data_IF_924966751605
#
_entry.id   IF_924966751605
#
_cell.length_a   1.000
_cell.length_b   1.000
_cell.length_c   1.000
_cell.angle_alpha   90.00
_cell.angle_beta   90.00
_cell.angle_gamma   90.00
#
_symmetry.space_group_name_H-M   'P 1'
#
loop_
_entity.id
_entity.type
_entity.pdbx_description
1 polymer ?
#
# COMPACT_ATOMS: atom_id res chain seq x y z
N UNK A 1 12.49 12.74 -2.15
CA UNK A 1 12.19 11.81 -1.37
C UNK A 1 10.79 10.98 -1.22
N UNK A 2 10.44 10.09 -1.21
CA UNK A 2 9.52 9.34 -0.76
C UNK A 2 8.98 8.96 0.51
N UNK A 3 8.06 9.24 0.74
CA UNK A 3 7.45 9.29 2.33
C UNK A 3 6.22 8.02 2.04
N UNK A 4 6.12 6.95 2.49
CA UNK A 4 5.79 5.73 2.57
C UNK A 4 4.82 5.99 3.84
N UNK A 5 3.16 6.02 4.32
CA UNK A 5 2.36 6.08 5.50
C UNK A 5 1.81 4.35 5.37
N UNK A 6 2.18 3.99 6.46
CA UNK A 6 1.34 2.39 7.05
C UNK A 6 0.52 3.11 8.42
N UNK A 7 -1.00 3.18 8.33
CA UNK A 7 -0.96 3.42 9.79
C UNK A 7 -1.47 2.00 10.31
N UNK A 8 -1.10 0.94 10.28
CA UNK A 8 -1.78 -0.12 11.17
C UNK A 8 -0.72 -1.24 10.47
N UNK A 9 0.49 -0.71 11.12
CA UNK A 9 1.56 -2.27 10.49
C UNK A 9 1.35 -3.47 11.15
N UNK A 10 1.60 -4.40 10.80
CA UNK A 10 1.11 -6.11 11.37
C UNK A 10 2.83 -6.55 11.26
N UNK A 11 2.42 -7.64 12.19
CA UNK A 11 3.41 -8.61 12.15
C UNK A 11 2.67 -9.87 11.47
N UNK A 12 2.67 -10.18 10.22
CA UNK A 12 1.99 -11.59 9.62
C UNK A 12 2.80 -12.68 10.41
N UNK A 13 1.96 -13.76 11.28
CA UNK A 13 2.26 -14.97 11.89
C UNK A 13 1.84 -15.77 11.03
N UNK A 14 2.60 -16.66 10.05
CA UNK A 14 2.48 -17.43 9.10
C UNK A 14 2.31 -18.93 9.86
N UNK A 15 1.30 -19.81 10.22
CA UNK A 15 1.46 -21.15 10.74
C UNK A 15 0.90 -22.24 9.78
N UNK A 16 1.76 -23.15 9.40
CA UNK A 16 1.57 -24.13 8.98
C UNK A 16 1.04 -25.08 9.61
N UNK A 17 0.11 -26.24 9.17
CA UNK A 17 -0.19 -27.29 9.99
C UNK A 17 -1.04 -28.33 8.91
N UNK A 18 -1.22 -29.35 9.73
CA UNK A 18 -2.78 -30.99 8.68
C UNK A 18 -3.63 -30.32 8.82
N UNK A 19 -4.59 -30.98 8.58
CA UNK A 19 -6.02 -30.17 8.81
C UNK A 19 -6.09 -29.65 10.11
N UNK A 20 -6.57 -28.82 10.34
CA UNK A 20 -7.12 -27.72 11.75
C UNK A 20 -8.38 -28.03 11.86
N UNK A 21 -8.61 -28.54 13.13
CA UNK A 21 -9.65 -29.17 14.01
C UNK A 21 -10.13 -28.11 14.73
N UNK A 22 -11.51 -27.60 14.55
CA UNK A 22 -11.73 -26.54 15.49
C UNK A 22 -11.84 -27.23 16.99
N UNK A 23 -11.90 -26.83 18.10
CA UNK A 23 -11.92 -27.28 19.48
C UNK A 23 -11.14 -28.28 19.80
N UNK A 24 -9.93 -28.39 19.37
CA UNK A 24 -8.84 -29.21 19.70
C UNK A 24 -7.81 -28.83 19.66
N UNK A 25 -6.77 -28.64 20.08
CA UNK A 25 -5.25 -28.68 20.32
C UNK A 25 -5.12 -29.06 18.88
N UNK A 26 -4.11 -28.01 18.33
CA UNK A 26 -3.55 -28.27 17.09
C UNK A 26 -2.12 -28.11 17.27
N UNK A 27 -0.92 -28.49 16.29
CA UNK A 27 0.31 -28.13 16.36
C UNK A 27 0.67 -27.54 15.34
N UNK A 28 0.95 -26.73 15.44
CA UNK A 28 2.17 -26.15 13.46
C UNK A 28 3.35 -27.28 13.20
N UNK A 29 3.48 -27.25 12.15
CA UNK A 29 4.91 -27.53 11.56
C UNK A 29 5.42 -27.01 11.25
N UNK A 30 5.39 -25.78 10.57
CA UNK A 30 6.21 -24.40 10.49
C UNK A 30 6.08 -23.10 10.87
N UNK A 31 6.41 -22.89 11.07
CA UNK A 31 5.92 -21.04 11.23
C UNK A 31 6.56 -20.11 10.48
N UNK A 32 6.60 -19.27 9.97
CA UNK A 32 7.12 -18.23 9.54
C UNK A 32 6.53 -16.50 10.04
N UNK A 33 7.71 -15.68 10.02
CA UNK A 33 6.99 -14.27 11.02
C UNK A 33 7.67 -13.18 9.28
N UNK A 34 6.41 -12.24 9.12
CA UNK A 34 6.72 -11.35 8.60
C UNK A 34 6.40 -10.17 8.59
N UNK A 35 7.06 -8.69 8.31
CA UNK A 35 6.46 -7.68 8.82
C UNK A 35 5.72 -6.96 7.85
N UNK A 36 5.03 -6.61 7.95
CA UNK A 36 3.95 -5.83 6.89
C UNK A 36 3.17 -4.93 7.32
N UNK A 37 2.31 -4.28 5.91
CA UNK A 37 1.91 -2.99 5.80
C UNK A 37 2.06 -2.63 4.55
N UNK A 38 0.94 -1.96 3.80
CA UNK A 38 0.98 -1.87 2.78
C UNK A 38 2.38 -0.66 1.95
N UNK A 39 2.39 0.59 2.87
CA UNK A 39 3.54 1.29 2.59
C UNK A 39 5.21 1.04 3.20
N UNK A 40 4.89 0.18 4.15
CA UNK A 40 6.12 -0.51 4.59
C UNK A 40 6.79 -1.59 3.09
N UNK A 41 6.20 -2.48 2.93
CA UNK A 41 6.21 -3.06 1.36
C UNK A 41 6.76 -2.26 0.23
N UNK A 42 5.77 -1.17 0.05
CA UNK A 42 6.37 -0.12 -0.74
C UNK A 42 7.86 0.47 -0.30
N UNK A 43 7.92 0.47 0.67
CA UNK A 43 9.34 1.06 0.99
C UNK A 43 10.28 -0.16 0.94
N UNK A 44 9.75 -1.75 1.07
CA UNK A 44 11.05 -2.86 0.83
C UNK A 44 11.15 -2.97 -0.28
N UNK A 45 9.99 -2.95 -1.43
CA UNK A 45 10.62 -3.10 -2.48
C UNK A 45 11.35 -1.40 -3.08
N UNK A 46 11.23 -0.41 -3.06
CA UNK A 46 11.87 0.91 -3.23
C UNK A 46 13.46 0.74 -3.12
N UNK A 47 13.70 -0.07 -1.68
CA UNK A 47 14.89 0.30 -1.31
C UNK A 47 15.69 -1.30 -2.24
N UNK A 48 15.12 -2.20 -2.47
CA UNK A 48 15.42 -3.27 -3.16
C UNK A 48 15.70 -2.75 -4.66
N UNK A 49 14.94 -1.95 -5.29
CA UNK A 49 15.10 -1.20 -6.61
C UNK A 49 15.88 0.04 -6.59
N UNK A 50 16.86 0.13 -5.35
CA UNK A 50 17.82 0.93 -5.22
C UNK A 50 17.20 2.65 -4.86
N UNK A 51 16.47 2.98 -4.32
CA UNK A 51 15.70 3.83 -4.16
C UNK A 51 15.29 4.57 -2.51
N UNK A 52 15.49 5.57 -2.12
CA UNK A 52 15.76 5.84 -0.47
C UNK A 52 13.79 5.91 -0.25
N UNK A 53 13.56 5.39 0.83
CA UNK A 53 12.33 6.16 1.31
C UNK A 53 11.94 6.02 2.94
N UNK A 54 11.14 6.66 3.28
CA UNK A 54 10.85 6.99 4.74
C UNK A 54 9.61 6.30 4.95
N UNK A 55 9.28 5.27 5.57
CA UNK A 55 8.46 4.93 6.31
C UNK A 55 7.83 5.79 7.68
N UNK A 56 6.24 6.01 7.62
CA UNK A 56 5.76 6.78 8.56
C UNK A 56 4.73 5.82 8.61
N UNK A 57 3.98 6.56 10.37
CA UNK A 57 2.65 5.45 10.28
C UNK A 57 2.99 5.12 12.14
N UNK A 58 2.03 4.53 12.92
CA UNK A 58 1.87 4.57 14.29
C UNK A 58 2.43 2.70 15.07
N UNK A 59 2.96 2.75 15.43
CA UNK A 59 3.69 1.42 16.15
C UNK A 59 3.49 1.60 17.47
N UNK A 60 3.21 0.43 18.14
CA UNK A 60 3.02 0.43 19.83
C UNK A 60 3.52 -1.30 20.46
N UNK A 61 4.10 -0.84 21.34
CA UNK A 61 4.63 -2.28 22.51
C UNK A 61 5.87 -3.00 22.01
N UNK A 62 5.39 -4.13 22.14
CA UNK A 62 6.79 -5.25 21.51
C UNK A 62 6.67 -5.44 20.38
N UNK A 63 5.59 -5.29 19.56
CA UNK A 63 5.70 -6.09 18.43
C UNK A 63 5.85 -4.69 17.32
N UNK A 64 5.69 -3.11 17.77
CA UNK A 64 5.82 -2.20 17.20
C UNK A 64 7.52 -1.89 17.22
N UNK A 65 8.32 -2.40 18.27
CA UNK A 65 9.71 -2.73 18.70
C UNK A 65 10.24 -3.69 17.75
N UNK A 66 9.83 -4.56 17.58
CA UNK A 66 10.34 -5.84 16.53
C UNK A 66 9.67 -4.80 15.18
N UNK A 67 8.87 -4.48 14.85
CA UNK A 67 8.64 -3.96 13.71
C UNK A 67 9.85 -3.16 13.11
N UNK A 68 10.68 -2.11 14.15
CA UNK A 68 11.48 -1.10 13.94
C UNK A 68 13.02 -1.70 14.21
N UNK A 69 13.23 -2.73 14.50
CA UNK A 69 14.32 -3.08 14.70
C UNK A 69 14.34 -3.96 13.58
N UNK A 70 13.04 -4.65 12.62
CA UNK A 70 13.24 -5.71 11.68
C UNK A 70 13.36 -4.00 10.72
N UNK A 71 12.82 -3.24 10.50
CA UNK A 71 12.99 -2.19 9.53
C UNK A 71 14.55 -1.65 9.75
N UNK A 72 15.00 -1.67 10.84
CA UNK A 72 16.22 -1.14 10.71
C UNK A 72 16.84 -2.03 11.17
N UNK A 73 17.23 -3.09 11.12
CA UNK A 73 18.36 -4.04 11.37
C UNK A 73 18.35 -4.75 10.28
N UNK A 74 17.50 -5.35 10.13
CA UNK A 74 17.36 -6.71 9.40
C UNK A 74 16.74 -6.68 7.88
N UNK A 75 15.92 -6.29 8.20
CA UNK A 75 15.17 -7.14 7.60
C UNK A 75 15.19 -5.76 6.82
N UNK A 76 15.47 -5.35 7.07
CA UNK A 76 14.81 -4.62 7.04
C UNK A 76 15.45 -3.43 6.24
N UNK A 77 16.72 -3.93 5.60
CA UNK A 77 17.47 -3.36 4.80
C UNK A 77 17.96 -2.24 4.95
N UNK A 78 17.74 -1.75 5.81
CA UNK A 78 18.25 -0.06 6.40
C UNK A 78 17.06 0.98 5.51
N UNK A 79 15.72 0.63 5.53
CA UNK A 79 14.58 1.53 5.40
C UNK A 79 14.34 2.52 6.23
N UNK A 80 14.29 3.96 6.28
CA UNK A 80 14.93 4.76 6.97
C UNK A 80 13.34 4.93 7.40
N UNK A 81 12.80 5.05 9.19
CA UNK A 81 11.55 4.94 10.07
C UNK A 81 11.29 6.32 10.67
N UNK A 82 10.10 6.80 10.61
CA UNK A 82 9.73 8.20 11.77
C UNK A 82 8.43 7.69 12.32
N UNK A 83 8.30 6.86 12.53
CA UNK A 83 7.18 6.22 13.24
C UNK A 83 6.78 6.99 14.40
N UNK A 84 5.55 7.30 14.70
CA UNK A 84 4.90 7.91 15.77
C UNK A 84 4.56 6.61 16.70
N UNK A 85 5.01 6.87 18.12
CA UNK A 85 4.89 5.37 19.14
C UNK A 85 4.25 5.88 19.77
N UNK A 86 3.62 4.97 20.35
CA UNK A 86 2.10 4.86 20.87
C UNK A 86 2.34 4.25 21.89
N UNK A 87 2.09 5.30 23.40
CA UNK A 87 2.45 4.71 24.65
C UNK A 87 1.87 3.39 25.29
N UNK A 88 0.18 2.69 24.53
CA UNK A 88 -0.45 1.81 24.90
C UNK A 88 -0.91 0.92 23.68
N UNK A 89 -1.28 -0.34 24.03
CA UNK A 89 -0.99 -1.19 23.15
C UNK A 89 -0.03 -1.62 22.27
N UNK A 90 -0.34 -2.82 21.46
CA UNK A 90 0.97 -3.06 20.44
C UNK A 90 0.30 -2.92 19.10
N UNK A 91 1.10 -3.08 18.17
CA UNK A 91 1.20 -3.27 16.81
C UNK A 91 0.28 -4.19 16.54
N UNK A 92 -0.57 -4.48 15.30
CA UNK A 92 -1.51 -5.78 15.20
C UNK A 92 -0.70 -7.26 15.22
N UNK A 93 -0.81 -8.10 15.26
CA UNK A 93 -0.59 -9.66 14.99
C UNK A 93 -2.12 -9.89 14.21
N UNK A 94 -1.56 -10.54 12.83
CA UNK A 94 -2.13 -11.04 12.03
C UNK A 94 -1.82 -12.72 11.80
N UNK A 95 -3.07 -13.25 12.15
CA UNK A 95 -2.42 -14.96 12.28
C UNK A 95 -2.55 -15.63 10.85
N UNK A 96 -1.99 -15.97 10.36
CA UNK A 96 -2.35 -16.65 9.00
C UNK A 96 -2.31 -17.89 9.14
N UNK A 97 -3.35 -19.05 9.15
CA UNK A 97 -3.57 -20.70 9.53
C UNK A 97 -3.78 -21.49 7.83
N UNK A 98 -2.51 -22.15 7.53
CA UNK A 98 -2.48 -22.92 5.74
C UNK A 98 -2.38 -24.10 6.26
N UNK A 99 -3.59 -24.78 6.23
CA UNK A 99 -3.81 -26.43 6.59
C UNK A 99 -4.96 -26.83 5.44
N UNK A 100 -4.89 -26.32 4.52
CA UNK A 100 -5.18 -27.12 2.88
C UNK A 100 -6.20 -25.91 2.37
N UNK A 101 -7.05 -25.18 3.61
CA UNK A 101 -7.75 -24.29 2.91
C UNK A 101 -6.72 -22.88 3.81
N UNK A 102 -6.37 -21.45 3.45
CA UNK A 102 -6.06 -20.22 4.34
C UNK A 102 -7.41 -19.70 4.92
N UNK A 103 -6.51 -20.00 6.63
CA UNK A 103 -7.80 -18.58 7.23
C UNK A 103 -7.00 -17.71 7.59
N UNK A 104 -7.18 -16.64 7.55
CA UNK A 104 -7.17 -15.74 8.27
C UNK A 104 -7.59 -15.43 9.52
N UNK A 105 -7.44 -14.38 10.49
CA UNK A 105 -7.66 -13.67 11.90
C UNK A 105 -6.76 -12.30 11.98
N UNK A 106 -7.22 -11.50 10.92
CA UNK A 106 -6.47 -9.85 11.28
C UNK A 106 -6.52 -9.23 12.82
N UNK A 107 -5.31 -8.93 13.52
CA UNK A 107 -5.67 -8.23 14.77
C UNK A 107 -6.17 -6.79 14.30
N UNK A 108 -6.63 -5.82 15.62
CA UNK A 108 -7.32 -4.63 14.77
C UNK A 108 -5.83 -3.56 15.22
N UNK A 109 -5.04 -4.04 16.06
CA UNK A 109 -3.90 -2.99 16.68
C UNK A 109 -4.42 -2.02 17.60
N UNK A 110 -3.69 -1.27 17.50
CA UNK A 110 -3.53 -0.03 18.59
C UNK A 110 -4.77 0.95 18.31
N UNK A 111 -4.99 1.59 19.81
CA UNK A 111 -5.94 2.67 19.45
C UNK A 111 -4.82 3.97 19.17
N UNK A 112 -5.34 4.78 18.05
CA UNK A 112 -4.82 5.87 17.64
C UNK A 112 -5.13 6.98 18.27
N UNK A 113 -5.17 7.65 19.45
CA UNK A 113 -5.23 9.09 19.39
C UNK A 113 -5.20 10.29 18.56
N UNK A 114 -5.96 11.53 19.22
CA UNK A 114 -5.60 12.44 18.71
C UNK A 114 -4.79 12.88 18.59
N UNK A 115 -3.52 12.86 19.39
CA UNK A 115 -2.29 13.13 19.76
C UNK A 115 -1.49 12.60 19.19
N UNK A 116 -1.85 11.45 18.84
CA UNK A 116 -0.96 10.64 17.77
C UNK A 116 -0.62 11.22 16.16
N UNK A 117 -2.11 11.05 15.66
CA UNK A 117 -2.53 12.21 15.04
C UNK A 117 -1.96 13.17 14.66
N UNK A 118 -1.88 13.78 15.74
CA UNK A 118 -1.42 15.38 15.29
C UNK A 118 0.03 15.31 15.34
N UNK A 119 0.93 14.33 16.17
CA UNK A 119 2.20 14.27 15.73
C UNK A 119 2.49 13.86 14.28
N UNK A 120 1.79 12.88 13.96
CA UNK A 120 2.14 12.50 12.35
C UNK A 120 1.55 13.75 11.75
N UNK A 121 0.81 14.50 11.43
CA UNK A 121 0.82 16.06 11.06
C UNK A 121 2.58 16.80 11.38
N UNK A 122 2.57 16.47 12.34
CA UNK A 122 4.00 17.12 12.52
C UNK A 122 5.22 16.97 11.45
N UNK A 123 4.94 15.62 11.28
CA UNK A 123 5.94 15.00 10.77
C UNK A 123 5.72 15.05 9.16
N UNK A 124 4.48 15.01 8.31
CA UNK A 124 4.48 15.79 7.55
C UNK A 124 4.87 16.66 6.88
N UNK A 125 4.96 18.27 8.00
CA UNK A 125 4.88 19.48 7.67
C UNK A 125 6.42 19.51 7.31
N UNK A 126 7.51 18.45 7.49
CA UNK A 126 8.18 18.31 6.90
C UNK A 126 9.01 18.19 5.64
N UNK A 127 7.99 17.67 4.66
CA UNK A 127 7.77 17.09 3.92
C UNK A 127 7.78 18.56 2.39
N UNK A 128 8.92 18.47 1.47
CA UNK A 128 9.12 19.95 0.82
C UNK A 128 8.64 19.65 -0.81
N UNK A 129 8.85 20.00 -1.78
CA UNK A 129 8.15 20.55 -2.79
C UNK A 129 9.20 19.09 -3.36
N UNK A 130 8.63 18.50 -4.42
CA UNK A 130 9.74 17.81 -5.08
C UNK A 130 9.60 16.39 -4.09
N UNK A 131 9.02 16.33 -3.14
CA UNK A 131 8.96 15.06 -2.46
C UNK A 131 7.71 13.96 -2.80
N UNK A 132 7.41 12.84 -2.56
CA UNK A 132 6.27 11.83 -2.45
C UNK A 132 5.86 11.22 -1.44
N UNK A 133 4.41 11.27 -1.46
CA UNK A 133 4.03 10.78 -0.21
C UNK A 133 3.00 9.16 -0.88
N UNK A 134 3.11 8.43 -0.46
CA UNK A 134 2.22 7.39 -0.61
C UNK A 134 1.42 7.03 0.81
N UNK A 135 0.23 6.97 0.38
CA UNK A 135 -1.20 6.76 1.43
C UNK A 135 -1.51 5.60 0.97
N UNK A 136 -0.87 4.10 1.61
CA UNK A 136 -1.31 3.12 1.31
C UNK A 136 -2.36 2.34 2.43
N UNK A 137 -3.15 1.20 1.75
CA UNK A 137 -3.81 0.22 3.01
C UNK A 137 -5.01 1.69 3.45
N UNK A 138 -5.64 0.77 4.65
CA UNK A 138 -7.00 1.24 5.10
C UNK A 138 -6.52 1.89 6.41
N UNK A 139 -7.90 3.16 6.84
CA UNK A 139 -7.40 3.26 7.91
C UNK A 139 -8.28 2.66 9.02
N UNK A 140 -7.65 2.51 10.47
CA UNK A 140 -7.92 2.21 11.28
C UNK A 140 -9.58 2.49 11.96
N UNK A 141 -10.02 1.45 12.27
CA UNK A 141 -11.17 1.63 12.99
C UNK A 141 -11.01 2.99 14.53
N UNK A 142 -10.29 3.25 14.60
CA UNK A 142 -9.76 4.45 15.76
C UNK A 142 -9.51 5.28 14.88
N UNK A 143 -9.11 5.88 14.02
CA UNK A 143 -8.76 7.12 13.65
C UNK A 143 -10.49 7.50 12.16
N UNK A 144 -10.09 8.51 12.65
CA UNK A 144 -11.58 9.24 11.72
C UNK A 144 -11.30 8.83 10.44
N UNK A 145 -12.53 8.31 9.69
CA UNK A 145 -12.45 8.05 8.25
C UNK A 145 -11.69 8.76 6.94
N UNK A 146 -11.71 10.06 7.51
CA UNK A 146 -11.42 11.03 6.74
C UNK A 146 -10.52 11.08 6.31
N UNK A 147 -9.05 10.85 7.53
CA UNK A 147 -7.48 10.90 7.73
C UNK A 147 -7.11 11.23 6.52
N UNK A 148 -7.15 10.54 5.40
CA UNK A 148 -6.64 10.68 3.58
C UNK A 148 -7.06 12.11 3.21
N UNK A 149 -7.96 12.60 3.30
CA UNK A 149 -8.74 13.79 2.90
C UNK A 149 -7.72 14.76 3.70
N UNK A 150 -7.72 14.53 4.80
CA UNK A 150 -7.39 15.42 6.00
C UNK A 150 -5.57 15.29 5.89
N UNK A 151 -5.00 14.74 5.37
CA UNK A 151 -3.59 14.65 4.92
C UNK A 151 -3.53 15.53 3.40
N UNK A 152 -4.51 14.66 2.52
CA UNK A 152 -3.93 15.63 1.70
C UNK A 152 -4.34 17.42 1.43
N UNK A 153 -5.15 17.45 1.89
CA UNK A 153 -5.91 18.92 2.31
C UNK A 153 -4.96 19.77 3.00
N UNK A 154 -4.36 19.09 4.10
CA UNK A 154 -2.87 19.57 4.32
C UNK A 154 -1.63 19.89 3.83
N UNK A 155 -1.72 19.01 2.43
CA UNK A 155 -0.33 19.15 2.05
C UNK A 155 -0.74 20.10 0.85
N UNK A 156 -1.77 20.42 0.15
CA UNK A 156 -1.87 21.14 -0.06
C UNK A 156 -1.54 23.06 -0.38
N UNK A 157 -0.90 23.22 -1.91
CA UNK A 157 -0.23 24.47 -1.82
C UNK A 157 1.45 23.95 -1.96
N UNK A 158 1.84 22.74 -1.32
CA UNK A 158 3.05 22.34 -1.75
C UNK A 158 3.18 21.63 -3.09
N UNK A 159 3.93 21.42 -3.86
CA UNK A 159 4.77 20.64 -5.11
C UNK A 159 4.82 19.16 -4.61
N UNK A 160 3.77 18.61 -4.07
CA UNK A 160 3.99 17.32 -3.73
C UNK A 160 3.49 16.12 -4.39
N UNK A 161 4.17 15.31 -4.68
CA UNK A 161 3.56 13.78 -5.59
C UNK A 161 2.60 13.46 -4.53
N UNK A 162 0.73 13.35 -4.30
CA UNK A 162 0.03 12.18 -3.51
C UNK A 162 0.06 11.22 -4.41
N UNK A 163 0.15 9.96 -3.89
CA UNK A 163 -0.05 8.81 -4.52
C UNK A 163 -1.11 7.75 -3.40
N UNK A 164 -2.05 7.18 -3.81
CA UNK A 164 -2.88 6.62 -2.63
C UNK A 164 -3.42 5.07 -3.32
N UNK A 165 -2.92 4.52 -2.57
CA UNK A 165 -3.33 3.11 -2.86
C UNK A 165 -4.86 2.48 -1.81
N UNK A 166 -5.95 3.23 -2.05
CA UNK A 166 -7.11 2.76 -1.19
C UNK A 166 -8.29 2.29 -1.87
N UNK A 167 -9.19 1.95 -1.78
CA UNK A 167 -10.92 1.27 -2.10
C UNK A 167 -11.77 1.84 -1.62
N UNK A 168 -13.05 1.84 -2.48
CA UNK A 168 -14.25 2.17 -2.00
C UNK A 168 -14.44 3.26 -1.96
N UNK A 169 -15.31 4.21 -1.16
CA UNK A 169 -15.11 5.43 -0.70
C UNK A 169 -13.86 6.21 -0.26
N UNK A 170 -12.90 5.39 0.16
CA UNK A 170 -12.19 6.00 1.00
C UNK A 170 -10.74 6.61 -0.46
N UNK A 171 -11.13 5.82 -1.45
CA UNK A 171 -10.79 5.98 -2.77
C UNK A 171 -11.34 7.56 -3.69
N UNK A 172 -12.44 7.44 -3.39
CA UNK A 172 -13.67 8.74 -4.14
C UNK A 172 -13.24 9.52 -3.69
N UNK A 173 -13.49 9.56 -2.13
CA UNK A 173 -13.53 10.99 -1.61
C UNK A 173 -12.22 11.65 -1.92
N UNK A 174 -10.77 10.89 -1.94
CA UNK A 174 -9.61 11.69 -2.06
C UNK A 174 -9.67 12.55 -3.47
N UNK A 175 -10.21 11.63 -4.32
CA UNK A 175 -10.07 12.14 -5.93
C UNK A 175 -10.08 14.00 -6.20
N UNK A 176 -11.09 14.30 -5.23
CA UNK A 176 -11.19 16.34 -4.96
C UNK A 176 -9.72 16.54 -4.97
N UNK A 177 -9.26 15.94 -4.13
CA UNK A 177 -7.72 16.86 -3.95
C UNK A 177 -6.57 16.53 -5.31
N UNK A 178 -7.20 15.65 -5.88
CA UNK A 178 -6.07 15.66 -7.72
C UNK A 178 -5.09 15.26 -6.99
N UNK A 179 -5.02 13.47 -6.63
CA UNK A 179 -4.01 12.76 -6.42
C UNK A 179 -3.14 12.42 -7.41
N UNK A 180 -1.92 12.44 -7.41
CA UNK A 180 -0.85 12.67 -8.92
C UNK A 180 -0.88 11.10 -9.38
N UNK A 181 -1.20 9.99 -8.45
CA UNK A 181 -1.71 8.89 -8.43
C UNK A 181 -2.42 8.02 -7.76
N UNK A 182 -3.52 7.03 -8.72
CA UNK A 182 -4.11 6.18 -7.42
C UNK A 182 -4.01 4.95 -8.61
N UNK A 183 -4.20 3.85 -7.51
CA UNK A 183 -3.63 2.52 -8.01
C UNK A 183 -4.77 1.03 -7.62
N UNK A 184 -5.95 1.50 -8.08
CA UNK A 184 -6.77 0.60 -8.27
C UNK A 184 -6.49 -0.62 -8.97
N UNK A 185 -7.00 -2.09 -8.57
CA UNK A 185 -7.31 -3.45 -9.18
C UNK A 185 -8.35 -3.19 -10.56
N UNK A 186 -8.83 -3.95 -11.43
CA UNK A 186 -9.42 -4.11 -12.25
C UNK A 186 -11.01 -4.12 -11.42
N UNK A 187 -11.01 -5.48 -10.75
CA UNK A 187 -12.17 -5.42 -9.54
C UNK A 187 -12.39 -4.37 -9.05
N UNK A 188 -11.57 -3.80 -8.09
CA UNK A 188 -11.96 -2.55 -7.13
C UNK A 188 -12.62 -1.17 -8.28
N UNK A 189 -11.79 -1.22 -9.54
CA UNK A 189 -12.40 -0.22 -10.32
C UNK A 189 -13.93 -0.20 -10.47
N UNK A 190 -14.38 -1.72 -10.92
CA UNK A 190 -15.77 -2.16 -11.38
C UNK A 190 -16.42 -2.06 -10.33
N UNK A 191 -15.78 -2.67 -9.13
CA UNK A 191 -16.81 -2.37 -7.94
C UNK A 191 -17.33 -0.78 -7.81
N UNK A 192 -16.10 0.10 -7.44
CA UNK A 192 -16.01 1.69 -7.44
C UNK A 192 -17.79 1.97 -8.54
N UNK A 193 -17.50 1.46 -9.39
CA UNK A 193 -18.99 1.78 -10.74
C UNK A 193 -20.28 0.85 -10.54
N UNK A 194 -20.26 -0.23 -9.50
CA UNK A 194 -21.29 -1.09 -9.66
C UNK A 194 -20.91 -1.85 -10.61
N UNK A 195 -20.01 -2.42 -11.67
CA UNK A 195 -20.01 -2.98 -12.75
C UNK A 195 -18.57 -4.16 -13.00
N UNK A 196 -18.76 -5.04 -13.70
CA UNK A 196 -17.95 -6.00 -13.52
C UNK A 196 -17.16 -5.72 -15.29
N UNK A 197 -15.97 -5.47 -14.94
CA UNK A 197 -15.14 -4.79 -16.50
C UNK A 197 -14.55 -6.21 -17.21
N UNK A 198 -14.42 -6.39 -18.46
CA UNK A 198 -14.11 -7.47 -19.04
C UNK A 198 -12.94 -7.08 -19.86
N UNK A 199 -12.42 -6.00 -20.40
CA UNK A 199 -11.95 -5.70 -21.48
C UNK A 199 -10.87 -4.08 -21.06
N UNK A 200 -9.80 -4.39 -21.65
CA UNK A 200 -9.12 -2.79 -21.64
C UNK A 200 -9.81 -1.86 -21.62
N UNK A 201 -10.49 -1.85 -22.98
CA UNK A 201 -11.20 -0.86 -23.06
C UNK A 201 -12.03 -0.42 -22.47
N UNK A 202 -12.71 -1.17 -21.30
CA UNK A 202 -13.78 -0.22 -20.46
C UNK A 202 -13.12 -0.67 -19.73
N UNK A 203 -11.96 -0.90 -19.07
CA UNK A 203 -11.07 -0.66 -17.96
C UNK A 203 -10.74 1.13 -18.20
N UNK A 204 -10.13 0.90 -19.52
CA UNK A 204 -9.88 2.23 -19.64
C UNK A 204 -10.82 3.33 -19.51
N UNK A 205 -12.33 3.37 -20.23
CA UNK A 205 -13.06 3.84 -20.29
C UNK A 205 -13.11 4.14 -18.51
N UNK A 206 -13.86 3.28 -17.91
CA UNK A 206 -13.30 3.77 -16.08
C UNK A 206 -12.63 4.00 -15.59
N UNK A 207 -11.27 4.13 -15.59
CA UNK A 207 -9.96 4.73 -15.56
C UNK A 207 -9.98 6.55 -15.91
N UNK A 208 -10.66 6.51 -17.39
CA UNK A 208 -11.12 7.85 -17.50
C UNK A 208 -12.33 8.79 -16.45
N UNK A 209 -13.03 7.59 -16.22
CA UNK A 209 -14.16 8.69 -15.13
C UNK A 209 -13.41 8.84 -14.09
N UNK A 210 -12.34 8.45 -12.82
CA UNK A 210 -11.61 8.58 -12.14
C UNK A 210 -10.55 9.89 -12.45
N UNK A 211 -10.49 9.95 -13.62
CA UNK A 211 -9.82 11.00 -14.22
C UNK A 211 -10.33 11.93 -14.20
N UNK A 212 -11.54 12.32 -14.52
CA UNK A 212 -12.52 13.45 -14.63
C UNK A 212 -12.84 13.50 -13.49
N UNK A 213 -13.13 12.85 -12.12
CA UNK A 213 -13.41 12.91 -11.10
C UNK A 213 -11.94 13.52 -9.93
N UNK A 214 -10.76 13.61 -10.78
CA UNK A 214 -9.70 14.12 -9.91
C UNK A 214 -8.61 13.28 -10.24
N UNK A 215 -8.53 11.99 -10.13
CA UNK A 215 -7.19 11.75 -10.90
C UNK A 215 -6.27 12.25 -11.61
N UNK A 216 -4.94 12.43 -11.42
CA UNK A 216 -4.00 13.05 -12.15
C UNK A 216 -3.81 12.04 -12.98
N UNK A 217 -3.30 10.67 -12.66
CA UNK A 217 -2.84 9.07 -13.24
C UNK A 217 -3.33 7.93 -12.30
N UNK A 218 -4.00 7.07 -13.53
CA UNK A 218 -4.13 6.13 -12.77
C UNK A 218 -3.95 5.06 -13.62
N UNK A 219 -3.05 4.06 -12.47
CA UNK A 219 -2.56 2.78 -12.61
C UNK A 219 -3.39 1.78 -12.46
N UNK A 220 -4.47 0.74 -13.22
CA UNK A 220 -4.99 -0.06 -12.85
C UNK A 220 -4.12 -1.84 -13.33
N UNK A 221 -3.97 -2.53 -12.03
CA UNK A 221 -3.81 -3.43 -12.46
C UNK A 221 -4.51 -4.96 -12.55
N UNK A 222 -4.34 -5.65 -13.75
CA UNK A 222 -5.28 -6.88 -13.64
C UNK A 222 -4.67 -8.36 -13.80
N UNK A 223 -3.88 -8.22 -12.81
CA UNK A 223 -3.80 -10.19 -12.72
C UNK A 223 -2.83 -10.04 -13.77
N UNK A 224 -3.21 -11.47 -14.21
CA UNK A 224 -2.94 -12.08 -15.41
C UNK A 224 -2.31 -11.53 -16.68
N UNK A 225 -3.19 -10.48 -16.62
CA UNK A 225 -3.59 -9.35 -18.11
C UNK A 225 -2.78 -8.18 -17.77
N UNK A 226 -1.69 -7.99 -16.77
CA UNK A 226 -0.79 -6.81 -16.70
C UNK A 226 -1.42 -5.86 -15.72
N UNK A 227 -0.94 -4.43 -16.43
CA UNK A 227 -1.33 -3.52 -16.08
C UNK A 227 -1.87 -2.43 -17.50
N UNK A 228 -3.12 -1.71 -16.47
CA UNK A 228 -2.90 -0.14 -17.91
C UNK A 228 -3.00 1.32 -16.86
N UNK A 229 -1.90 2.18 -17.80
CA UNK A 229 -2.00 3.18 -16.99
C UNK A 229 -2.52 3.92 -18.17
N UNK A 230 -3.46 5.12 -17.66
CA UNK A 230 -3.85 6.20 -18.12
C UNK A 230 -2.88 7.36 -17.40
N UNK A 231 -2.33 7.94 -18.12
CA UNK A 231 -1.55 9.20 -17.42
C UNK A 231 -2.47 10.53 -17.47
N UNK A 232 -1.53 11.14 -16.99
CA UNK A 232 -2.32 12.77 -16.96
C UNK A 232 -2.17 13.59 -18.71
N UNK A 233 -2.13 13.24 -19.45
CA UNK A 233 -1.99 13.69 -20.88
C UNK A 233 -3.36 13.02 -21.41
N UNK A 234 -3.85 12.29 -20.62
CA UNK A 234 -4.90 10.90 -21.52
C UNK A 234 -4.32 10.03 -22.06
N UNK A 235 -3.05 9.48 -22.08
CA UNK A 235 -2.59 8.30 -23.30
C UNK A 235 -2.58 7.08 -22.11
N UNK A 236 -2.94 6.13 -22.54
CA UNK A 236 -2.85 5.19 -22.23
C UNK A 236 -1.78 3.45 -22.66
N UNK A 237 -1.65 3.58 -21.74
CA UNK A 237 -0.42 2.43 -22.03
C UNK A 237 -0.73 1.27 -21.18
N UNK A 238 -0.49 0.15 -21.81
CA UNK A 238 -0.47 -1.08 -21.47
C UNK A 238 0.50 -2.21 -21.54
N UNK A 239 1.36 -2.90 -20.42
CA UNK A 239 2.11 -3.75 -20.57
C UNK A 239 1.51 -4.83 -19.91
N UNK A 240 1.77 -6.17 -20.87
CA UNK A 240 1.11 -7.10 -20.23
C UNK A 240 2.22 -8.42 -19.33
N UNK A 241 1.78 -9.02 -18.51
CA UNK A 241 3.08 -9.52 -17.30
C UNK A 241 4.37 -10.07 -18.04
N UNK A 242 5.09 -9.89 -17.20
CA UNK A 242 6.32 -10.97 -17.46
C UNK A 242 6.18 -12.26 -17.61
N UNK A 243 6.61 -13.23 -18.13
CA UNK A 243 6.74 -14.72 -17.68
C UNK A 243 7.58 -15.12 -16.69
N UNK A 244 6.15 -15.97 -15.65
CA UNK A 244 7.24 -16.62 -14.58
C UNK A 244 6.15 -17.26 -14.23
N UNK A 245 6.39 -18.10 -12.88
CA UNK A 245 5.68 -18.28 -11.51
C UNK A 245 5.18 -18.07 -10.86
N UNK A 246 3.92 -17.92 -10.54
CA UNK A 246 3.90 -17.03 -9.06
C UNK A 246 3.93 -18.00 -7.99
N UNK A 247 4.76 -17.35 -6.91
CA UNK A 247 5.23 -18.02 -5.83
C UNK A 247 4.10 -17.69 -4.79
N UNK A 248 3.78 -16.12 -4.50
CA UNK A 248 2.89 -15.45 -3.76
C UNK A 248 2.55 -13.97 -4.40
N UNK A 249 0.89 -13.66 -4.68
CA UNK A 249 0.57 -12.69 -4.93
C UNK A 249 0.15 -11.37 -3.89
N UNK A 250 0.29 -11.83 -2.64
CA UNK A 250 0.29 -11.04 -1.52
C UNK A 250 1.51 -9.88 -1.29
N UNK A 251 1.16 -8.68 -1.70
CA UNK A 251 2.24 -7.58 -2.30
C UNK A 251 2.85 -7.25 -3.47
N UNK A 252 1.76 -7.83 -4.29
CA UNK A 252 2.33 -7.69 -5.85
C UNK A 252 1.55 -5.76 -6.18
N UNK A 253 0.93 -5.93 -5.95
CA UNK A 253 0.47 -4.24 -5.96
C UNK A 253 1.33 -3.54 -5.48
N UNK A 254 1.71 -3.40 -4.27
CA UNK A 254 2.57 -2.74 -3.28
C UNK A 254 3.74 -2.84 -4.34
N UNK A 255 4.28 -3.76 -4.50
CA UNK A 255 5.55 -4.51 -5.02
C UNK A 255 5.48 -3.25 -6.82
N UNK A 256 4.17 -3.46 -7.33
CA UNK A 256 3.94 -2.66 -9.10
C UNK A 256 3.97 -1.38 -8.20
N UNK A 257 3.16 -0.53 -7.52
CA UNK A 257 3.25 0.59 -7.50
C UNK A 257 4.54 1.29 -6.62
N UNK A 258 5.65 0.17 -5.88
CA UNK A 258 7.16 0.60 -5.62
C UNK A 258 7.90 0.76 -7.10
N UNK A 259 7.91 -0.14 -8.19
CA UNK A 259 8.57 -0.27 -9.14
C UNK A 259 7.92 0.79 -10.32
N UNK A 260 6.74 0.84 -10.49
CA UNK A 260 6.28 2.14 -10.95
C UNK A 260 6.81 3.41 -10.54
N UNK A 261 6.63 3.56 -9.39
CA UNK A 261 7.73 5.02 -8.44
C UNK A 261 8.69 4.85 -8.96
N UNK A 262 9.71 3.60 -9.14
CA UNK A 262 11.20 3.74 -9.31
C UNK A 262 11.17 4.66 -10.84
N UNK A 263 10.59 3.55 -12.05
CA UNK A 263 10.89 3.90 -13.21
C UNK A 263 10.54 5.51 -13.73
N UNK A 264 9.50 5.96 -12.87
CA UNK A 264 9.18 7.80 -12.99
C UNK A 264 10.54 8.17 -12.20
N UNK A 265 11.31 7.72 -11.61
CA UNK A 265 12.53 8.44 -11.51
C UNK A 265 14.14 8.60 -12.81
N UNK A 266 13.61 7.86 -13.18
CA UNK A 266 14.67 7.42 -14.88
C UNK A 266 14.06 7.00 -15.99
N UNK A 267 12.61 7.27 -16.00
CA UNK A 267 12.06 7.27 -17.64
C UNK A 267 11.07 7.77 -17.65
N UNK A 268 10.28 7.72 -18.69
CA UNK A 268 8.62 8.07 -18.72
C UNK A 268 7.62 6.82 -18.18
N UNK A 269 6.39 7.52 -18.46
CA UNK A 269 5.29 6.57 -18.13
C UNK A 269 5.49 5.22 -18.39
N UNK A 270 5.62 5.02 -19.63
CA UNK A 270 5.88 3.51 -20.41
C UNK A 270 6.78 3.10 -19.75
N UNK A 271 8.27 3.33 -19.74
CA UNK A 271 9.11 2.89 -18.15
C UNK A 271 8.76 2.35 -17.01
N UNK A 272 8.07 3.60 -16.51
CA UNK A 272 7.36 3.35 -15.14
C UNK A 272 6.64 1.86 -15.10
N UNK A 273 5.68 2.32 -16.03
CA UNK A 273 4.42 1.12 -16.34
C UNK A 273 5.41 -0.36 -16.52
N UNK A 274 6.39 -0.26 -17.06
CA UNK A 274 7.14 -1.71 -17.37
C UNK A 274 8.02 -2.39 -16.11
N UNK A 275 8.34 -1.04 -15.17
CA UNK A 275 8.91 -1.37 -14.43
C UNK A 275 7.91 -1.96 -13.35
N UNK A 276 6.90 -1.46 -12.98
CA UNK A 276 5.68 -1.56 -12.33
C UNK A 276 5.46 -3.07 -12.20
N UNK A 277 5.05 -3.14 -13.83
CA UNK A 277 4.45 -4.81 -14.05
C UNK A 277 5.49 -6.13 -13.71
N UNK A 278 6.52 -5.42 -13.84
CA UNK A 278 7.68 -6.16 -13.26
C UNK A 278 8.22 -6.54 -12.38
N UNK A 279 8.00 -5.90 -11.31
CA UNK A 279 8.48 -5.60 -10.13
C UNK A 279 6.49 -6.51 -9.20
N UNK A 280 5.49 -6.37 -9.49
CA UNK A 280 4.31 -6.69 -9.23
C UNK A 280 4.00 -8.54 -9.43
#
# INVERSE_FOLDING_TARGET
MIYTVTFNPAIDYVVHTDAMQVGMVNRSRTEEIYYGGKGINVSMVLKELGLESRALGFVAGFTGAAXXXXXXXXXXKGIATDFVHLQEGFSRINVKIKSGEETELNGQGPVIGAEAVAELFRKLDKLRDGDTIVLAGSIPSTMPSDTYEKILAHLKGKQIRTVVDATKDLLKNVLQYQPFLIKPNHYELGELFGVTLHSHSEIEAYARKLQKMGARNVLVSMAEQGALLLDEAGICHICGVCQGTVKNSVGAGDSMLAGFLAGLETGDYTDALKLGTAAG
#
